data_IF_744551051225
#
_entry.id   IF_744551051225
#
_cell.length_a   1.000
_cell.length_b   1.000
_cell.length_c   1.000
_cell.angle_alpha   90.00
_cell.angle_beta   90.00
_cell.angle_gamma   90.00
#
_symmetry.space_group_name_H-M   'P 1'
#
loop_
_entity.id
_entity.type
_entity.pdbx_description
1 polymer ?
#
# COMPACT_ATOMS: atom_id res chain seq x y z
N UNK A 1 20.84 26.51 20.06
CA UNK A 1 20.03 26.78 18.58
C UNK A 1 20.47 25.56 17.37
N UNK A 2 21.95 24.98 17.22
CA UNK A 2 22.71 24.78 16.25
C UNK A 2 22.00 23.13 16.43
N UNK A 3 21.28 22.31 17.55
CA UNK A 3 20.62 20.99 16.87
C UNK A 3 19.23 21.39 17.26
N UNK A 4 18.73 22.68 17.21
CA UNK A 4 16.68 22.98 17.45
C UNK A 4 16.30 22.13 16.37
N UNK A 5 16.37 22.32 15.06
CA UNK A 5 16.27 21.67 13.90
C UNK A 5 16.13 20.01 14.08
N UNK A 6 17.46 19.37 14.41
CA UNK A 6 17.38 17.88 14.77
C UNK A 6 16.14 17.35 15.95
N UNK A 7 16.45 18.23 16.55
CA UNK A 7 15.58 17.89 17.85
C UNK A 7 14.04 18.06 17.23
N UNK A 8 13.55 19.00 16.27
CA UNK A 8 12.45 19.24 15.64
C UNK A 8 11.69 17.94 15.08
N UNK A 9 13.24 17.47 14.30
CA UNK A 9 12.97 16.21 13.43
C UNK A 9 13.06 15.20 13.97
N UNK A 10 13.42 14.71 15.58
CA UNK A 10 13.12 13.77 15.89
C UNK A 10 11.87 13.50 16.59
N UNK A 11 11.24 14.60 16.85
CA UNK A 11 9.99 14.64 17.34
C UNK A 11 9.08 14.62 16.69
N UNK A 12 9.49 14.98 15.38
CA UNK A 12 8.50 14.82 14.21
C UNK A 12 8.23 13.41 13.88
N UNK A 13 9.46 12.83 13.28
CA UNK A 13 9.50 11.33 13.15
C UNK A 13 9.16 10.38 14.30
N UNK A 14 8.92 10.74 15.99
CA UNK A 14 8.85 9.82 16.70
C UNK A 14 7.30 9.71 16.30
N UNK A 15 6.33 11.03 15.95
CA UNK A 15 5.62 11.46 16.51
C UNK A 15 4.37 10.72 15.55
N UNK A 16 5.14 10.61 13.84
CA UNK A 16 4.98 9.84 12.80
C UNK A 16 4.78 8.89 12.74
N UNK A 17 5.46 8.06 13.29
CA UNK A 17 6.26 6.59 13.32
C UNK A 17 5.08 5.95 14.44
N UNK A 18 5.52 6.56 15.65
CA UNK A 18 4.54 6.60 16.67
C UNK A 18 3.09 5.97 16.30
N UNK A 19 2.15 7.34 15.37
CA UNK A 19 1.44 7.32 15.31
C UNK A 19 0.76 5.85 14.38
N UNK A 20 1.67 6.14 13.27
CA UNK A 20 1.12 4.76 12.30
C UNK A 20 1.41 3.49 12.95
N UNK A 21 2.27 2.93 14.33
CA UNK A 21 2.47 1.86 14.99
C UNK A 21 1.26 1.46 15.55
N UNK A 22 0.36 2.25 16.34
CA UNK A 22 -0.85 2.18 17.02
C UNK A 22 -1.53 1.82 15.78
N UNK A 23 -1.58 2.67 14.90
CA UNK A 23 -2.58 2.20 13.52
C UNK A 23 -2.60 0.89 12.96
N UNK A 24 -1.61 0.25 12.78
CA UNK A 24 -1.13 -1.05 12.35
C UNK A 24 -1.54 -1.75 13.74
N UNK A 25 -1.24 -1.69 14.69
CA UNK A 25 -1.69 -2.58 16.14
C UNK A 25 -3.07 -2.82 15.76
N UNK A 26 -3.90 -1.48 15.58
CA UNK A 26 -5.57 -1.94 15.26
C UNK A 26 -6.04 -2.36 14.52
N UNK A 27 -5.13 -2.24 13.16
CA UNK A 27 -5.21 -2.71 11.95
C UNK A 27 -5.22 -4.59 12.41
N UNK A 28 -4.49 -4.92 12.71
CA UNK A 28 -4.16 -6.03 13.18
C UNK A 28 -4.93 -6.79 14.40
N UNK A 29 -5.18 -6.38 15.02
CA UNK A 29 -6.65 -6.40 16.20
C UNK A 29 -8.11 -6.87 15.51
N UNK A 30 -8.35 -5.79 14.46
CA UNK A 30 -9.16 -6.38 13.91
C UNK A 30 -9.73 -7.09 12.99
N UNK A 31 -8.12 -7.74 12.30
CA UNK A 31 -8.46 -8.45 11.15
C UNK A 31 -8.44 -9.82 11.99
N UNK A 32 -7.98 -9.81 13.15
CA UNK A 32 -7.93 -11.15 14.01
C UNK A 32 -9.30 -11.39 15.30
N UNK A 33 -10.40 -10.35 14.67
CA UNK A 33 -11.29 -10.53 15.57
C UNK A 33 -12.15 -12.31 14.56
N UNK A 34 -11.79 -12.19 13.00
CA UNK A 34 -12.94 -13.17 12.29
C UNK A 34 -12.38 -14.65 13.06
N UNK A 35 -13.31 -15.57 12.67
CA UNK A 35 -12.37 -16.57 13.10
C UNK A 35 -11.16 -17.65 12.61
N UNK A 36 -10.75 -17.87 13.48
CA UNK A 36 -9.20 -18.61 13.09
C UNK A 36 -9.69 -19.95 12.00
N UNK A 37 -8.63 -19.58 11.50
CA UNK A 37 -8.45 -20.88 10.35
C UNK A 37 -6.82 -20.76 10.32
N UNK A 38 -6.67 -22.23 10.54
CA UNK A 38 -5.23 -22.60 9.68
C UNK A 38 -4.55 -22.00 8.65
N UNK A 39 -3.78 -21.49 8.15
CA UNK A 39 -2.65 -21.12 6.70
C UNK A 39 -0.67 -21.52 6.96
N UNK A 40 -0.87 -22.22 7.56
CA UNK A 40 0.65 -22.75 8.04
C UNK A 40 0.81 -23.65 6.74
N UNK A 41 -0.11 -24.09 6.30
CA UNK A 41 0.14 -25.01 5.49
C UNK A 41 1.07 -24.70 4.31
N UNK A 42 2.17 -25.69 3.62
CA UNK A 42 2.76 -25.59 2.52
C UNK A 42 3.89 -24.21 2.35
N UNK A 43 4.63 -23.95 3.81
CA UNK A 43 5.39 -22.47 3.44
C UNK A 43 6.24 -21.96 2.66
N UNK A 44 6.95 -22.86 2.20
CA UNK A 44 7.87 -22.66 0.53
C UNK A 44 6.71 -22.57 -0.29
N UNK A 45 6.04 -23.13 -0.61
CA UNK A 45 4.69 -22.42 -2.12
C UNK A 45 4.37 -21.04 -1.84
N UNK A 46 3.67 -21.35 -0.39
CA UNK A 46 3.42 -19.53 -0.18
C UNK A 46 4.74 -18.56 -0.68
N UNK A 47 5.46 -18.93 0.20
CA UNK A 47 6.62 -18.17 0.12
C UNK A 47 7.15 -18.26 -1.42
N UNK A 48 7.10 -19.02 -2.28
CA UNK A 48 7.19 -19.11 -3.50
C UNK A 48 6.26 -17.86 -4.27
N UNK A 49 4.99 -18.13 -4.02
CA UNK A 49 3.99 -17.28 -4.17
C UNK A 49 4.31 -16.05 -4.07
N UNK A 50 4.79 -15.29 -2.92
CA UNK A 50 4.62 -14.21 -2.65
C UNK A 50 5.73 -13.27 -3.49
N UNK A 51 6.92 -14.16 -3.88
CA UNK A 51 8.01 -13.34 -4.34
C UNK A 51 7.80 -13.44 -6.13
N UNK A 52 7.05 -14.47 -6.39
CA UNK A 52 6.55 -14.77 -8.22
C UNK A 52 5.23 -13.26 -8.20
N UNK A 53 4.36 -13.08 -7.15
CA UNK A 53 3.24 -12.73 -7.30
C UNK A 53 3.87 -11.09 -6.99
N UNK A 54 4.32 -10.94 -5.79
CA UNK A 54 4.50 -9.52 -5.34
C UNK A 54 5.82 -8.78 -5.76
N UNK A 55 6.82 -9.12 -5.86
CA UNK A 55 7.69 -8.55 -6.11
C UNK A 55 7.55 -9.24 -7.89
N UNK A 56 7.33 -10.24 -8.97
CA UNK A 56 7.60 -10.44 -10.32
C UNK A 56 6.32 -9.42 -10.66
N UNK A 57 5.01 -9.02 -9.78
CA UNK A 57 4.40 -8.28 -10.42
C UNK A 57 3.04 -9.04 -11.70
N UNK A 58 2.79 -10.15 -11.62
CA UNK A 58 2.83 -11.22 -12.67
C UNK A 58 0.82 -10.71 -12.95
N UNK A 59 0.47 -10.68 -11.83
CA UNK A 59 -0.83 -10.19 -12.48
C UNK A 59 -1.31 -9.00 -13.05
N UNK A 60 -0.30 -8.34 -13.08
CA UNK A 60 -0.29 -7.15 -13.41
C UNK A 60 -0.20 -6.69 -15.04
N UNK A 61 0.37 -7.68 -16.00
CA UNK A 61 0.90 -7.87 -16.86
C UNK A 61 -0.59 -8.11 -17.82
N UNK A 62 -1.34 -8.64 -17.60
CA UNK A 62 -2.56 -9.18 -18.21
C UNK A 62 -3.58 -7.80 -18.78
N UNK A 63 -3.03 -6.31 -18.46
CA UNK A 63 -3.22 -4.79 -19.27
C UNK A 63 -2.09 -4.27 -19.00
N UNK A 64 -1.33 -4.16 -20.03
CA UNK A 64 0.12 -3.90 -20.50
C UNK A 64 0.44 -2.36 -20.41
N UNK A 65 -0.56 -1.08 -20.65
CA UNK A 65 -0.10 -0.22 -20.40
C UNK A 65 -0.59 -0.04 -18.73
N UNK A 66 -1.34 -0.31 -18.41
CA UNK A 66 -1.56 -0.49 -16.79
C UNK A 66 -0.24 -0.59 -15.95
N UNK A 67 -0.29 -1.98 -16.43
CA UNK A 67 0.75 -2.63 -15.70
C UNK A 67 2.27 -2.12 -15.88
N UNK A 68 2.60 -1.88 -16.83
CA UNK A 68 3.86 -0.74 -16.95
C UNK A 68 3.85 0.31 -16.31
N UNK A 69 2.86 1.43 -16.09
CA UNK A 69 3.02 2.47 -15.27
C UNK A 69 3.24 2.06 -14.26
N UNK A 70 1.90 1.34 -13.38
CA UNK A 70 2.51 0.39 -12.09
C UNK A 70 3.62 0.13 -11.45
N UNK A 71 4.23 -0.61 -12.55
CA UNK A 71 5.88 -1.13 -12.16
C UNK A 71 6.87 -0.02 -12.11
N UNK A 72 6.48 0.97 -12.93
CA UNK A 72 7.46 2.02 -12.84
C UNK A 72 7.20 2.82 -11.32
N UNK A 73 5.72 2.96 -11.06
CA UNK A 73 5.74 3.79 -9.95
C UNK A 73 5.85 2.40 -8.59
N UNK A 74 5.67 1.17 -8.45
CA UNK A 74 6.06 0.32 -7.67
C UNK A 74 8.00 0.29 -7.42
N UNK A 75 8.73 0.15 -8.67
CA UNK A 75 10.08 0.40 -8.45
C UNK A 75 10.80 1.75 -8.31
N UNK A 76 10.37 2.96 -8.80
CA UNK A 76 10.29 4.12 -8.15
C UNK A 76 10.17 4.29 -6.67
N UNK A 77 8.93 3.73 -5.96
CA UNK A 77 8.58 3.63 -4.26
C UNK A 77 9.96 2.83 -3.87
N UNK A 78 10.01 1.27 -4.62
CA UNK A 78 11.07 0.74 -3.94
C UNK A 78 12.71 1.15 -3.39
N UNK A 79 12.75 1.57 -4.83
CA UNK A 79 14.46 1.96 -5.23
C UNK A 79 14.49 3.82 -4.43
N UNK A 80 13.46 4.71 -4.22
CA UNK A 80 13.23 6.22 -3.64
C UNK A 80 13.43 6.04 -1.71
N UNK A 81 12.60 4.91 -1.60
CA UNK A 81 13.11 4.05 0.03
C UNK A 81 14.58 4.39 0.30
N UNK A 82 15.57 4.25 -0.83
CA UNK A 82 16.97 4.37 -0.41
C UNK A 82 17.20 5.78 0.60
N UNK A 83 16.69 6.50 -0.56
CA UNK A 83 17.38 8.15 -0.28
C UNK A 83 16.41 8.17 0.59
N UNK A 84 15.14 7.82 1.10
CA UNK A 84 14.44 8.46 2.38
C UNK A 84 15.61 7.80 3.46
N UNK A 85 15.95 6.40 3.77
CA UNK A 85 16.48 6.61 4.16
C UNK A 85 17.84 7.72 4.96
N UNK A 86 18.56 8.20 3.23
CA UNK A 86 19.71 8.93 3.87
C UNK A 86 18.75 10.42 4.36
N UNK A 87 17.66 10.81 3.68
CA UNK A 87 16.99 12.13 4.35
C UNK A 87 16.74 11.85 5.71
N UNK A 88 16.45 10.52 6.09
CA UNK A 88 16.29 10.20 7.73
C UNK A 88 17.50 10.70 8.37
N UNK A 89 18.68 9.82 7.84
CA UNK A 89 19.91 9.85 8.67
C UNK A 89 20.56 11.37 8.70
N UNK A 90 20.29 12.58 7.70
CA UNK A 90 20.98 13.45 7.58
C UNK A 90 19.83 13.98 8.52
N UNK A 91 18.57 14.17 8.70
CA UNK A 91 17.93 14.89 9.77
C UNK A 91 18.22 14.39 10.96
N UNK A 92 18.57 13.30 11.40
CA UNK A 92 18.90 12.88 12.68
C UNK A 92 20.27 13.39 13.36
N UNK A 93 21.31 13.34 11.86
CA UNK A 93 22.84 13.97 12.67
C UNK A 93 22.86 15.30 12.06
N UNK A 94 22.36 15.86 11.86
CA UNK A 94 22.59 17.23 11.14
C UNK A 94 23.59 17.29 9.74
N UNK A 95 23.80 15.73 9.22
CA UNK A 95 24.60 15.97 8.11
C UNK A 95 23.84 16.48 6.79
N UNK A 96 24.67 17.16 5.81
CA UNK A 96 24.34 16.80 4.36
C UNK A 96 24.80 15.80 3.62
N UNK A 97 23.53 14.57 2.88
CA UNK A 97 24.33 13.82 1.64
C UNK A 97 25.42 12.95 2.69
N UNK A 98 25.00 12.32 3.52
CA UNK A 98 25.82 10.84 4.56
C UNK A 98 26.34 10.01 3.72
N UNK A 99 25.54 9.68 2.65
CA UNK A 99 25.82 8.32 1.55
C UNK A 99 26.98 8.41 0.53
N UNK A 100 26.90 9.76 0.59
CA UNK A 100 28.18 10.56 -0.27
C UNK A 100 29.32 9.36 -0.22
N UNK A 101 29.60 9.30 0.49
CA UNK A 101 31.39 8.58 0.84
C UNK A 101 30.75 7.17 0.36
N UNK A 102 30.04 7.06 -0.70
CA UNK A 102 29.95 5.69 -1.51
C UNK A 102 30.34 6.03 -3.09
N UNK A 103 31.01 7.49 -3.36
CA UNK A 103 31.61 7.55 -4.45
C UNK A 103 30.77 7.25 -5.75
N UNK A 104 31.47 6.61 -7.01
CA UNK A 104 30.54 6.35 -8.43
C UNK A 104 29.32 5.61 -8.10
N UNK A 105 29.03 4.49 -6.91
CA UNK A 105 27.63 4.03 -6.43
C UNK A 105 26.61 5.57 -5.97
N UNK A 106 27.14 6.29 -5.23
CA UNK A 106 26.49 7.37 -5.04
C UNK A 106 26.04 7.75 -6.20
N UNK A 107 26.39 8.30 -7.01
CA UNK A 107 26.06 8.75 -8.48
C UNK A 107 25.22 8.11 -9.13
N UNK A 108 25.78 6.69 -9.21
CA UNK A 108 24.45 6.39 -10.03
C UNK A 108 22.82 5.85 -9.17
N UNK A 109 23.26 5.90 -8.05
CA UNK A 109 21.87 5.76 -7.12
C UNK A 109 20.89 7.10 -7.10
N UNK A 110 21.78 8.57 -7.10
CA UNK A 110 20.97 9.90 -7.20
C UNK A 110 20.49 9.92 -9.11
N UNK A 111 21.16 9.50 -10.10
CA UNK A 111 20.61 9.36 -11.43
C UNK A 111 19.35 8.56 -11.27
N UNK A 112 19.32 7.75 -10.94
CA UNK A 112 18.41 6.77 -10.68
C UNK A 112 16.94 7.15 -10.14
N UNK A 113 17.22 7.79 -9.03
CA UNK A 113 16.06 8.39 -8.01
C UNK A 113 15.40 9.32 -8.48
N UNK A 114 16.71 10.25 -9.56
CA UNK A 114 16.15 11.46 -10.78
C UNK A 114 15.47 10.79 -11.76
N UNK A 115 15.47 10.07 -12.56
CA UNK A 115 14.80 9.34 -13.57
C UNK A 115 13.62 8.85 -13.26
N UNK A 116 13.57 8.13 -11.91
CA UNK A 116 12.37 7.38 -11.42
C UNK A 116 11.29 8.30 -10.72
N UNK A 117 11.94 9.23 -10.28
CA UNK A 117 10.72 10.64 -9.87
C UNK A 117 10.35 11.00 -11.05
N UNK A 118 11.02 11.67 -12.13
CA UNK A 118 10.23 12.02 -13.10
C UNK A 118 9.24 11.13 -14.14
N UNK A 119 9.46 9.73 -13.88
CA UNK A 119 9.00 8.79 -14.63
C UNK A 119 7.92 8.32 -13.75
N UNK A 120 7.64 8.55 -12.29
CA UNK A 120 6.49 8.07 -11.54
C UNK A 120 5.48 9.28 -11.55
N UNK A 121 5.84 10.76 -11.70
CA UNK A 121 5.21 11.71 -12.13
C UNK A 121 4.14 11.59 -13.61
N UNK A 122 5.36 10.87 -14.88
CA UNK A 122 4.81 10.74 -15.74
C UNK A 122 3.57 9.88 -15.84
N UNK A 123 3.88 9.00 -15.13
CA UNK A 123 2.81 7.85 -14.78
C UNK A 123 1.29 7.79 -13.80
N UNK A 124 2.20 8.48 -12.57
CA UNK A 124 0.66 9.20 -12.16
C UNK A 124 -0.32 9.96 -12.41
N UNK A 125 0.55 10.95 -13.15
CA UNK A 125 -0.24 12.04 -14.29
C UNK A 125 -1.10 11.37 -15.18
N UNK A 126 -0.88 10.33 -15.77
CA UNK A 126 -1.44 9.68 -16.98
C UNK A 126 -2.43 8.63 -15.97
N UNK A 127 -2.41 8.29 -14.95
CA UNK A 127 -3.31 7.79 -13.90
C UNK A 127 -4.23 8.19 -13.88
N UNK A 128 -4.32 9.74 -13.44
CA UNK A 128 -4.71 10.83 -12.93
C UNK A 128 -5.83 11.31 -14.42
N UNK A 129 -5.50 11.71 -15.29
CA UNK A 129 -5.81 11.69 -16.54
C UNK A 129 -6.84 10.50 -16.80
N UNK A 130 -6.27 9.13 -16.93
CA UNK A 130 -7.37 8.36 -17.36
C UNK A 130 -8.56 8.30 -16.46
N UNK A 131 -8.15 8.41 -14.79
CA UNK A 131 -9.63 8.16 -14.59
C UNK A 131 -10.25 9.65 -14.04
N UNK A 132 -9.97 10.53 -14.40
CA UNK A 132 -10.75 11.52 -13.99
C UNK A 132 -11.36 12.26 -15.65
N UNK A 133 -10.34 12.61 -16.85
CA UNK A 133 -10.82 12.85 -17.81
C UNK A 133 -11.35 11.65 -19.02
N UNK A 134 -10.59 10.44 -19.15
CA UNK A 134 -10.65 9.90 -19.82
C UNK A 134 -12.14 9.09 -19.07
N UNK A 135 -12.26 8.81 -18.10
CA UNK A 135 -12.83 8.30 -17.79
C UNK A 135 -13.73 6.60 -17.53
N UNK A 136 -12.57 6.03 -17.61
CA UNK A 136 -12.76 4.59 -17.39
C UNK A 136 -14.02 3.60 -16.66
N UNK A 137 -14.92 3.33 -17.58
CA UNK A 137 -16.11 2.68 -17.19
C UNK A 137 -16.12 1.97 -15.71
N UNK A 138 -14.94 1.42 -15.35
CA UNK A 138 -15.52 0.40 -13.95
C UNK A 138 -14.96 1.29 -12.70
N UNK A 139 -15.00 2.93 -13.14
CA UNK A 139 -14.23 3.82 -11.93
C UNK A 139 -15.56 4.82 -11.93
N UNK A 140 -16.96 4.28 -12.65
CA UNK A 140 -18.07 5.17 -12.05
C UNK A 140 -19.10 4.48 -11.87
N UNK A 141 -19.17 3.50 -11.45
CA UNK A 141 -20.29 2.57 -10.56
C UNK A 141 -20.18 3.63 -9.37
N UNK A 142 -21.63 2.98 -9.20
CA UNK A 142 -22.05 4.25 -7.89
C UNK A 142 -21.45 3.77 -6.57
N UNK A 143 -21.00 2.60 -6.42
CA UNK A 143 -20.52 2.02 -5.36
C UNK A 143 -18.42 3.15 -4.94
N UNK A 144 -18.59 3.48 -6.07
CA UNK A 144 -17.48 4.58 -5.91
C UNK A 144 -17.65 6.37 -5.71
N UNK A 145 -19.31 6.57 -5.81
CA UNK A 145 -19.28 7.92 -5.83
C UNK A 145 -19.13 8.50 -4.28
N UNK A 146 -18.20 9.61 -4.14
CA UNK A 146 -18.14 10.75 -2.68
C UNK A 146 -16.31 10.13 -2.68
N UNK A 147 -16.51 9.17 -1.12
CA UNK A 147 -15.11 9.26 -0.55
C UNK A 147 -14.01 8.39 -1.22
N UNK A 148 -14.52 7.14 -1.74
CA UNK A 148 -13.86 6.54 -2.49
C UNK A 148 -13.24 6.93 -3.74
N UNK A 149 -13.75 8.08 -4.68
CA UNK A 149 -13.24 8.65 -5.81
C UNK A 149 -12.12 9.66 -5.25
N UNK A 150 -12.46 10.42 -4.35
CA UNK A 150 -11.89 11.57 -3.80
C UNK A 150 -10.43 10.87 -3.42
N UNK A 151 -10.21 9.89 -2.62
CA UNK A 151 -9.33 9.34 -2.05
C UNK A 151 -8.02 9.09 -2.51
N UNK A 152 -8.71 8.45 -4.23
CA UNK A 152 -7.30 7.52 -5.06
C UNK A 152 -7.35 9.20 -5.72
N UNK A 153 -8.24 10.42 -5.86
CA UNK A 153 -7.02 11.60 -6.50
C UNK A 153 -6.13 11.99 -5.47
N UNK A 154 -6.45 12.00 -4.42
CA UNK A 154 -6.02 12.41 -3.27
C UNK A 154 -4.38 12.00 -3.09
N UNK A 155 -4.87 10.72 -3.24
CA UNK A 155 -2.87 9.46 -3.69
C UNK A 155 -2.30 10.23 -4.68
N UNK A 156 -2.68 10.45 -5.79
CA UNK A 156 -1.70 10.63 -7.06
C UNK A 156 -1.93 11.82 -7.40
N UNK A 157 -2.58 12.75 -5.85
CA UNK A 157 -2.10 14.26 -5.54
C UNK A 157 -0.74 14.70 -4.97
N UNK A 158 -0.95 13.45 -3.95
CA UNK A 158 -0.27 13.79 -2.97
C UNK A 158 1.30 13.10 -3.34
N UNK A 159 1.34 11.79 -4.18
CA UNK A 159 2.54 11.32 -4.91
C UNK A 159 2.86 12.61 -5.73
N UNK A 160 2.24 13.29 -6.53
CA UNK A 160 3.00 14.40 -7.50
C UNK A 160 3.88 15.26 -7.04
N UNK A 161 2.93 15.78 -5.46
CA UNK A 161 4.04 16.75 -4.72
C UNK A 161 5.05 16.42 -4.30
N UNK A 162 5.12 15.07 -4.07
CA UNK A 162 6.54 14.28 -2.70
C UNK A 162 7.15 14.06 -3.95
N UNK A 163 7.30 13.62 -5.47
CA UNK A 163 7.85 13.47 -6.66
C UNK A 163 8.39 15.33 -6.61
N UNK A 164 7.31 16.25 -6.99
CA UNK A 164 8.13 17.80 -7.04
C UNK A 164 8.77 18.05 -6.09
N UNK A 165 8.43 17.99 -5.04
CA UNK A 165 9.12 18.59 -3.84
C UNK A 165 10.34 17.88 -3.57
N UNK A 166 10.56 16.76 -3.89
CA UNK A 166 12.06 15.97 -4.21
C UNK A 166 12.95 16.20 -5.61
N UNK A 167 12.71 16.80 -6.63
CA UNK A 167 13.04 17.26 -7.86
C UNK A 167 13.51 18.60 -7.41
N UNK A 168 12.47 19.24 -6.43
CA UNK A 168 13.32 20.88 -6.34
C UNK A 168 14.01 20.74 -5.53
N UNK A 169 14.21 20.11 -4.06
CA UNK A 169 15.34 19.81 -3.34
C UNK A 169 16.69 19.65 -4.65
N UNK A 170 16.19 18.40 -5.06
CA UNK A 170 17.51 18.33 -5.55
C UNK A 170 18.46 19.14 -6.95
N UNK A 171 17.25 19.87 -7.35
CA UNK A 171 17.49 21.22 -7.90
C UNK A 171 18.16 21.94 -7.18
N UNK A 172 17.85 22.23 -6.44
CA UNK A 172 18.36 23.38 -5.44
C UNK A 172 19.39 23.40 -4.52
N UNK A 173 19.32 21.86 -4.48
CA UNK A 173 20.89 21.18 -4.05
C UNK A 173 22.17 20.98 -4.73
N UNK A 174 21.54 20.46 -5.98
CA UNK A 174 22.87 20.85 -7.80
C UNK A 174 22.98 22.69 -7.98
N UNK A 175 22.41 23.59 -7.70
CA UNK A 175 22.66 24.83 -8.20
C UNK A 175 23.29 25.55 -6.89
N UNK A 176 23.03 24.84 -5.21
CA UNK A 176 23.83 25.21 -4.51
C UNK A 176 25.42 25.05 -4.62
N UNK A 177 25.17 23.24 -4.88
CA UNK A 177 26.87 22.66 -5.08
C UNK A 177 27.67 23.87 -6.07
N UNK A 178 27.00 23.58 -7.20
CA UNK A 178 27.87 24.74 -8.26
C UNK A 178 27.90 25.60 -8.12
N UNK A 179 27.29 26.30 -7.25
CA UNK A 179 27.61 27.76 -6.67
C UNK A 179 28.93 27.96 -5.98
N UNK A 180 29.35 26.69 -5.23
CA UNK A 180 30.50 26.11 -4.40
C UNK A 180 30.25 26.50 -2.66
N UNK A 181 28.45 26.06 -2.34
CA UNK A 181 28.07 26.93 -1.34
C UNK A 181 28.33 25.90 0.04
N UNK A 182 28.85 26.27 0.80
CA UNK A 182 29.32 25.26 2.04
C UNK A 182 27.88 25.34 2.80
N UNK A 183 27.29 24.05 3.01
CA UNK A 183 27.62 22.88 3.36
C UNK A 183 27.48 21.86 2.15
N UNK A 184 27.18 22.65 0.80
CA UNK A 184 26.84 21.81 -0.02
C UNK A 184 28.48 21.03 -0.73
N UNK A 185 28.31 20.00 -1.30
CA UNK A 185 29.65 19.38 -1.89
C UNK A 185 29.60 18.91 -2.84
N UNK A 186 30.38 19.12 -4.08
CA UNK A 186 30.15 18.27 -5.68
C UNK A 186 29.59 16.75 -5.60
N UNK A 187 28.37 16.13 -5.36
CA UNK A 187 28.20 14.90 -5.41
C UNK A 187 26.80 14.64 -5.48
N UNK A 188 26.90 13.63 -6.03
CA UNK A 188 26.00 12.64 -6.92
C UNK A 188 25.87 13.38 -8.45
N UNK A 189 25.10 12.19 -9.43
CA UNK A 189 24.52 13.00 -10.71
C UNK A 189 23.64 13.18 -10.94
N UNK A 190 22.47 14.55 -11.47
CA UNK A 190 21.81 15.21 -11.21
C UNK A 190 21.54 15.29 -12.82
N UNK A 191 20.75 13.92 -13.34
CA UNK A 191 20.28 13.99 -15.11
C UNK A 191 19.01 14.54 -15.23
N UNK A 192 18.39 15.28 -14.15
CA UNK A 192 16.93 16.29 -14.63
C UNK A 192 17.08 17.25 -13.82
N UNK A 193 17.45 17.00 -12.53
CA UNK A 193 17.56 18.59 -11.53
C UNK A 193 18.28 19.37 -12.26
N UNK A 194 19.42 19.35 -12.89
CA UNK A 194 20.15 20.07 -13.89
C UNK A 194 19.31 21.33 -14.90
N UNK A 195 18.27 20.47 -15.00
CA UNK A 195 17.35 21.29 -15.60
C UNK A 195 16.47 22.42 -15.01
N UNK A 196 16.13 21.84 -14.33
CA UNK A 196 15.08 22.55 -13.23
C UNK A 196 15.96 23.62 -12.77
N UNK A 197 17.04 23.42 -12.15
CA UNK A 197 17.89 24.45 -11.80
C UNK A 197 18.79 25.90 -12.38
N UNK A 198 18.21 25.59 -13.79
CA UNK A 198 18.20 26.81 -14.54
C UNK A 198 17.03 27.86 -13.92
N UNK A 199 15.94 27.41 -12.96
CA UNK A 199 14.63 28.44 -12.63
C UNK A 199 15.83 29.42 -11.81
N UNK A 200 16.47 28.34 -10.57
CA UNK A 200 17.57 29.31 -9.87
C UNK A 200 18.78 30.62 -10.08
N UNK A 201 18.17 30.27 -11.35
CA UNK A 201 20.32 31.61 -12.11
C UNK A 201 19.38 33.03 -11.61
N UNK A 202 20.04 33.54 -11.50
CA UNK A 202 19.50 35.08 -10.58
C UNK A 202 19.14 35.11 -9.49
N UNK A 203 18.91 34.31 -8.75
CA UNK A 203 19.06 34.49 -7.85
C UNK A 203 19.88 34.33 -6.22
N UNK A 204 19.44 34.91 -5.13
CA UNK A 204 20.58 35.14 -4.20
C UNK A 204 20.70 33.81 -3.37
N UNK A 205 21.70 33.57 -3.26
CA UNK A 205 22.13 31.75 -2.41
C UNK A 205 21.21 31.57 -1.40
N UNK A 206 21.09 32.91 -0.12
CA UNK A 206 19.71 32.57 1.00
C UNK A 206 18.79 32.32 0.55
N UNK A 207 18.52 32.70 -0.65
CA UNK A 207 17.19 32.26 -1.47
C UNK A 207 16.57 30.99 -1.61
N UNK A 208 18.20 30.39 -2.53
CA UNK A 208 18.05 29.10 -3.21
C UNK A 208 17.90 28.21 -1.98
N UNK A 209 18.69 28.24 -0.81
CA UNK A 209 19.03 27.44 0.29
C UNK A 209 17.66 27.46 1.10
N UNK A 210 16.73 28.69 1.26
CA UNK A 210 15.68 28.56 1.76
C UNK A 210 14.44 27.40 1.05
N UNK A 211 14.57 27.51 -0.33
CA UNK A 211 14.11 26.25 -1.38
C UNK A 211 14.19 25.37 -1.31
N UNK A 212 15.85 24.97 -0.95
CA UNK A 212 16.19 23.46 -0.70
C UNK A 212 15.51 23.17 0.44
N UNK A 213 15.62 23.46 1.46
CA UNK A 213 15.34 23.45 3.36
C UNK A 213 13.67 23.01 3.27
N UNK A 214 13.03 24.09 2.49
CA UNK A 214 11.77 23.75 2.57
C UNK A 214 11.09 22.83 2.03
N UNK A 215 11.53 22.82 0.56
CA UNK A 215 11.62 21.74 0.16
C UNK A 215 11.85 20.53 0.48
N UNK A 216 12.61 19.90 1.34
CA UNK A 216 13.15 19.17 1.77
C UNK A 216 12.40 18.64 3.29
N UNK A 217 12.06 19.88 3.99
CA UNK A 217 11.05 19.61 5.22
C UNK A 217 9.79 19.26 4.91
N UNK A 218 8.84 20.31 3.79
CA UNK A 218 7.74 19.52 3.32
C UNK A 218 7.94 17.69 3.20
N UNK A 219 8.90 17.80 2.12
CA UNK A 219 8.73 16.28 1.30
C UNK A 219 8.91 15.75 2.28
N UNK A 220 9.77 15.35 3.81
CA UNK A 220 9.82 14.44 4.52
C UNK A 220 8.45 14.40 5.79
N UNK A 221 7.96 15.86 6.23
CA UNK A 221 6.58 15.75 6.90
C UNK A 221 5.47 15.23 5.91
N UNK A 222 5.33 15.43 4.51
CA UNK A 222 5.03 15.24 3.30
C UNK A 222 4.57 13.09 3.30
N UNK A 223 5.82 12.65 3.68
CA UNK A 223 6.40 11.21 3.64
C UNK A 223 5.80 10.98 5.11
N UNK A 224 5.91 11.15 5.95
CA UNK A 224 5.31 10.62 7.47
C UNK A 224 3.50 11.27 7.44
N UNK A 225 3.32 11.90 6.65
CA UNK A 225 1.42 12.43 6.67
C UNK A 225 1.40 11.42 5.93
N UNK A 226 1.49 11.33 4.68
CA UNK A 226 1.46 9.93 4.10
C UNK A 226 1.21 8.78 4.35
N UNK A 227 2.18 8.19 5.05
CA UNK A 227 2.57 7.16 5.96
C UNK A 227 1.48 6.81 6.92
N UNK A 228 0.65 7.89 7.69
CA UNK A 228 -0.16 8.12 8.30
C UNK A 228 -1.59 7.93 7.47
N UNK A 229 -1.55 8.41 6.39
CA UNK A 229 -2.71 8.38 5.54
C UNK A 229 -3.51 6.94 5.28
N UNK A 230 -1.91 6.30 4.96
CA UNK A 230 -2.09 4.88 3.87
C UNK A 230 -3.30 4.08 4.97
N UNK A 231 -3.53 4.11 6.22
CA UNK A 231 -4.06 3.59 7.17
C UNK A 231 -5.78 3.94 6.91
N UNK A 232 -5.92 5.05 6.42
CA UNK A 232 -7.19 5.45 6.33
C UNK A 232 -7.88 5.62 4.50
N UNK A 233 -6.77 4.80 3.88
CA UNK A 233 -6.96 5.08 2.45
C UNK A 233 -7.28 3.52 2.05
N UNK A 234 -7.40 3.31 0.67
CA UNK A 234 -7.29 2.67 -0.27
C UNK A 234 -5.64 2.21 -0.67
N UNK A 235 -4.72 3.14 -0.52
CA UNK A 235 -3.40 2.72 -0.42
C UNK A 235 -3.07 1.81 0.67
N UNK A 236 -3.13 1.44 1.76
CA UNK A 236 -3.59 0.28 2.34
C UNK A 236 -2.76 -0.77 2.18
N UNK A 237 -3.56 -1.58 0.51
CA UNK A 237 -3.16 -2.01 -0.24
C UNK A 237 -1.34 -2.50 -0.27
N UNK A 238 -0.57 -1.64 0.01
CA UNK A 238 1.02 -1.32 -0.41
C UNK A 238 1.29 -2.42 0.89
N UNK A 239 0.82 -1.98 1.98
CA UNK A 239 1.09 -2.66 3.27
C UNK A 239 0.52 -4.03 3.27
N UNK A 240 -1.02 -4.20 3.02
CA UNK A 240 -1.24 -5.77 3.38
C UNK A 240 -1.10 -6.73 1.96
N UNK A 241 -0.73 -6.47 0.59
CA UNK A 241 -0.62 -7.12 -0.65
C UNK A 241 0.66 -8.31 -0.19
N UNK A 242 1.34 -8.10 0.95
CA UNK A 242 2.44 -9.13 1.15
C UNK A 242 1.14 -10.18 2.01
N UNK A 243 1.01 -10.22 3.21
CA UNK A 243 0.41 -11.09 3.45
C UNK A 243 -0.74 -11.90 2.97
N UNK A 244 -1.26 -11.09 2.47
CA UNK A 244 -2.66 -11.41 1.44
C UNK A 244 -1.86 -12.40 0.53
N UNK A 245 -1.33 -12.15 -0.26
CA UNK A 245 -0.82 -12.67 -1.18
C UNK A 245 0.07 -14.15 -0.15
N UNK A 246 0.71 -13.85 0.52
CA UNK A 246 1.23 -15.62 1.20
C UNK A 246 0.38 -16.25 2.12
N UNK A 247 -0.92 -15.62 2.35
CA UNK A 247 -1.79 -16.26 3.08
C UNK A 247 -2.80 -16.44 2.08
N UNK A 248 -2.64 -16.36 0.68
CA UNK A 248 -3.44 -16.51 -0.09
C UNK A 248 -4.00 -18.40 -0.46
N UNK A 249 -5.16 -18.62 -1.24
CA UNK A 249 -5.13 -19.95 -1.09
C UNK A 249 -4.38 -20.76 -1.89
N UNK A 250 -4.20 -21.66 -1.89
CA UNK A 250 -3.29 -22.80 -2.76
C UNK A 250 -3.72 -23.77 -3.47
N UNK A 251 -5.34 -24.29 -2.74
CA UNK A 251 -5.91 -25.00 -2.85
C UNK A 251 -6.53 -25.12 -4.68
N UNK A 252 -6.99 -26.09 -5.54
CA UNK A 252 -7.23 -26.19 -6.72
C UNK A 252 -8.46 -25.32 -6.90
N UNK A 253 -8.07 -24.65 -7.87
CA UNK A 253 -9.96 -23.70 -7.92
C UNK A 253 -10.91 -24.80 -7.99
N UNK A 254 -12.33 -24.15 -7.68
CA UNK A 254 -13.55 -25.10 -7.32
C UNK A 254 -13.24 -25.79 -6.74
N UNK A 255 -12.28 -26.01 -5.85
CA UNK A 255 -12.14 -27.19 -4.37
C UNK A 255 -12.98 -26.24 -3.49
N UNK A 256 -13.85 -26.51 -2.63
CA UNK A 256 -14.82 -26.24 -1.65
C UNK A 256 -14.17 -26.61 -0.16
N UNK A 257 -14.09 -26.17 0.88
CA UNK A 257 -13.81 -26.85 2.17
C UNK A 257 -15.46 -27.62 2.69
N UNK A 258 -14.94 -29.04 3.24
CA UNK A 258 -16.22 -29.44 3.26
C UNK A 258 -16.52 -29.26 5.20
N UNK A 259 -17.57 -29.21 5.28
CA UNK A 259 -18.10 -28.92 6.87
C UNK A 259 -17.93 -30.37 7.22
N UNK A 260 -17.20 -30.21 8.27
CA UNK A 260 -16.90 -31.84 9.23
C UNK A 260 -18.20 -32.48 9.53
N UNK A 261 -18.60 -31.74 10.46
CA UNK A 261 -19.91 -32.12 11.29
C UNK A 261 -20.87 -32.41 9.84
N UNK A 262 -21.68 -31.75 8.80
CA UNK A 262 -22.33 -32.27 7.98
C UNK A 262 -22.01 -33.16 7.03
N UNK A 263 -20.38 -33.64 6.58
CA UNK A 263 -19.82 -34.56 6.28
C UNK A 263 -19.67 -36.38 7.23
N UNK A 264 -19.34 -36.21 8.20
CA UNK A 264 -20.19 -36.27 9.74
C UNK A 264 -20.88 -37.22 9.53
N UNK A 265 -22.35 -36.60 9.55
CA UNK A 265 -23.76 -36.94 9.12
C UNK A 265 -24.35 -37.56 7.64
N UNK A 266 -24.11 -37.32 7.09
CA UNK A 266 -23.97 -37.74 6.07
C UNK A 266 -23.45 -38.75 5.75
N UNK A 267 -21.95 -39.19 6.16
CA UNK A 267 -21.75 -40.61 5.84
C UNK A 267 -22.34 -41.94 7.36
N UNK A 268 -22.69 -41.16 8.33
CA UNK A 268 -23.82 -41.81 9.02
C UNK A 268 -25.17 -42.44 8.78
N UNK A 269 -25.29 -41.39 8.29
CA UNK A 269 -27.05 -41.85 7.41
C UNK A 269 -26.79 -42.72 5.58
N UNK A 270 -25.06 -42.57 5.16
CA UNK A 270 -24.58 -43.34 4.24
C UNK A 270 -24.00 -44.77 4.75
N UNK A 271 -23.90 -45.02 6.25
CA UNK A 271 -23.50 -46.15 6.85
C UNK A 271 -24.59 -47.41 6.96
N UNK A 272 -24.52 -48.48 5.55
CA UNK A 272 -25.68 -49.58 6.28
C UNK A 272 -25.71 -50.28 7.43
N UNK A 273 -24.76 -50.33 8.46
CA UNK A 273 -24.29 -50.92 9.75
C UNK A 273 -24.83 -50.22 10.99
N UNK A 274 -24.54 -48.82 10.30
CA UNK A 274 -25.30 -47.69 11.86
C UNK A 274 -27.06 -48.31 11.92
N UNK A 275 -26.94 -48.59 13.59
CA UNK A 275 -28.58 -48.50 14.07
C UNK A 275 -29.19 -47.16 14.18
N UNK A 276 -30.32 -46.99 13.56
CA UNK A 276 -30.97 -46.06 13.32
C UNK A 276 -31.72 -44.88 14.72
N UNK A 277 -31.61 -46.42 15.67
CA UNK A 277 -32.42 -46.19 17.14
C UNK A 277 -31.65 -45.87 18.47
N UNK A 278 -29.92 -46.27 17.84
CA UNK A 278 -28.84 -46.11 18.80
C UNK A 278 -29.03 -44.69 19.07
N UNK A 279 -29.10 -44.20 20.86
CA UNK A 279 -29.05 -42.79 21.42
C UNK A 279 -27.26 -42.08 21.23
N UNK A 280 -27.90 -41.04 19.97
CA UNK A 280 -26.32 -40.11 19.91
C UNK A 280 -25.77 -40.07 21.44
N UNK A 281 -24.61 -39.69 21.15
CA UNK A 281 -23.56 -39.62 21.96
C UNK A 281 -23.97 -38.55 22.62
N UNK A 282 -23.86 -38.14 24.11
CA UNK A 282 -24.29 -37.00 24.47
C UNK A 282 -23.17 -35.82 23.89
N UNK A 283 -23.82 -34.81 22.64
CA UNK A 283 -22.91 -33.73 22.17
C UNK A 283 -23.27 -32.67 23.32
N UNK A 284 -22.13 -32.37 23.68
CA UNK A 284 -21.60 -31.49 24.95
C UNK A 284 -22.39 -30.75 24.51
N UNK A 285 -23.88 -30.13 25.17
CA UNK A 285 -24.47 -29.24 25.65
C UNK A 285 -24.02 -27.79 25.30
N UNK A 286 -22.58 -27.66 25.43
CA UNK A 286 -22.08 -25.72 25.39
C UNK A 286 -21.35 -26.11 24.01
N UNK A 287 -21.57 -26.57 22.95
CA UNK A 287 -21.01 -27.10 21.59
C UNK A 287 -22.48 -26.03 20.65
N UNK A 288 -22.10 -25.30 20.91
CA UNK A 288 -23.00 -24.20 19.74
C UNK A 288 -22.56 -24.72 18.41
N UNK A 289 -23.42 -24.89 17.62
CA UNK A 289 -23.64 -25.49 15.88
C UNK A 289 -23.13 -24.23 15.38
N UNK A 290 -22.23 -24.48 14.58
CA UNK A 290 -21.52 -23.97 13.95
C UNK A 290 -22.72 -22.68 12.63
N UNK A 291 -22.67 -21.06 12.67
CA UNK A 291 -23.85 -20.80 11.97
C UNK A 291 -23.58 -20.90 10.35
N UNK A 292 -24.51 -21.00 9.59
CA UNK A 292 -24.45 -21.14 8.33
C UNK A 292 -24.55 -19.90 7.82
N UNK A 293 -23.47 -19.82 6.79
CA UNK A 293 -23.43 -18.28 6.05
C UNK A 293 -22.95 -17.43 6.28
N UNK A 294 -23.24 -16.11 6.49
CA UNK A 294 -22.42 -14.98 7.36
C UNK A 294 -23.15 -13.72 7.36
N UNK A 295 -23.56 -13.00 8.42
CA UNK A 295 -24.03 -11.99 8.35
C UNK A 295 -23.65 -11.02 9.06
N UNK A 296 -22.08 -11.62 10.01
CA UNK A 296 -21.07 -9.83 10.37
C UNK A 296 -20.09 -10.48 10.09
N UNK A 297 -19.06 -9.37 10.49
CA UNK A 297 -17.46 -9.56 9.90
C UNK A 297 -17.20 -10.79 10.79
N UNK A 298 -17.64 -10.93 12.00
CA UNK A 298 -17.84 -11.89 13.07
C UNK A 298 -17.54 -13.31 12.47
N UNK A 299 -18.58 -13.97 11.45
CA UNK A 299 -18.79 -14.87 10.50
C UNK A 299 -17.68 -15.17 10.31
N UNK A 300 -16.74 -13.90 9.50
CA UNK A 300 -15.83 -14.43 8.63
C UNK A 300 -14.18 -14.64 8.98
N UNK A 301 -14.02 -15.26 8.45
CA UNK A 301 -11.97 -16.09 9.37
C UNK A 301 -11.30 -14.49 8.61
N UNK A 302 -10.13 -14.69 9.40
CA UNK A 302 -9.41 -13.48 9.55
C UNK A 302 -8.62 -13.13 8.15
N UNK A 303 -8.15 -14.40 7.46
CA UNK A 303 -8.20 -14.39 6.18
C UNK A 303 -9.20 -13.51 5.21
N UNK A 304 -10.56 -13.89 5.24
CA UNK A 304 -11.61 -12.82 4.69
C UNK A 304 -11.21 -11.38 5.10
N UNK A 305 -10.89 -11.12 6.71
CA UNK A 305 -10.97 -9.78 6.82
C UNK A 305 -9.84 -9.25 6.54
N UNK A 306 -8.92 -9.78 6.42
CA UNK A 306 -7.55 -9.24 5.66
C UNK A 306 -7.50 -9.05 3.74
N UNK A 307 -8.36 -9.98 3.72
CA UNK A 307 -8.62 -9.62 1.62
C UNK A 307 -9.57 -8.37 2.15
N UNK A 308 -10.71 -7.45 2.73
CA UNK A 308 -11.27 -6.91 2.66
C UNK A 308 -10.01 -5.92 2.55
N UNK A 309 -9.35 -5.52 4.02
CA UNK A 309 -8.81 -4.22 3.99
C UNK A 309 -7.58 -4.30 2.75
N UNK A 310 -7.39 -5.38 1.96
CA UNK A 310 -6.37 -5.50 0.92
C UNK A 310 -7.34 -5.01 -0.09
N UNK A 311 -8.34 -4.85 -0.31
CA UNK A 311 -9.29 -4.00 -1.59
C UNK A 311 -8.65 -3.16 -1.95
N UNK A 312 -8.38 -3.10 -3.49
CA UNK A 312 -7.71 -2.19 -3.65
C UNK A 312 -8.68 -0.70 -4.22
N UNK A 313 -10.11 -1.68 -4.35
CA UNK A 313 -11.34 -0.83 -5.26
C UNK A 313 -10.79 -0.95 -6.64
N UNK A 314 -10.01 -1.75 -7.60
CA UNK A 314 -9.91 -1.39 -8.98
C UNK A 314 -11.25 -1.76 -10.02
N UNK A 315 -11.69 -2.70 -9.28
CA UNK A 315 -12.97 -2.93 -10.16
C UNK A 315 -13.31 -4.13 -10.61
N UNK A 316 -11.96 -4.44 -10.93
CA UNK A 316 -11.64 -5.56 -11.96
C UNK A 316 -12.54 -7.22 -11.41
N UNK A 317 -12.89 -7.13 -10.61
CA UNK A 317 -14.25 -7.96 -10.02
C UNK A 317 -15.72 -7.97 -10.03
N UNK A 318 -15.65 -6.95 -10.27
CA UNK A 318 -16.99 -6.13 -11.19
C UNK A 318 -17.17 -6.00 -12.52
N UNK A 319 -15.57 -5.72 -13.15
CA UNK A 319 -15.90 -5.72 -14.13
C UNK A 319 -16.25 -6.83 -14.92
N UNK A 320 -15.49 -8.13 -14.92
CA UNK A 320 -15.41 -9.52 -14.64
C UNK A 320 -17.34 -10.07 -14.27
N UNK A 321 -17.82 -9.35 -13.52
CA UNK A 321 -18.71 -10.18 -12.85
C UNK A 321 -20.13 -10.03 -13.81
N UNK A 322 -21.39 -11.47 -14.48
CA UNK A 322 -22.18 -11.49 -15.01
C UNK A 322 -23.17 -10.40 -14.52
N UNK A 323 -23.57 -10.74 -13.11
CA UNK A 323 -24.73 -9.79 -12.54
C UNK A 323 -24.23 -8.39 -12.82
N UNK A 324 -22.91 -7.81 -12.65
CA UNK A 324 -22.94 -6.59 -12.74
C UNK A 324 -22.88 -6.33 -13.87
N UNK A 325 -22.64 -6.94 -14.89
CA UNK A 325 -22.71 -6.60 -16.12
C UNK A 325 -23.98 -6.96 -17.14
N UNK A 326 -24.83 -7.36 -16.71
CA UNK A 326 -26.39 -7.45 -16.59
C UNK A 326 -26.81 -6.09 -16.30
N UNK A 327 -26.62 -5.49 -15.22
CA UNK A 327 -27.04 -4.08 -14.84
C UNK A 327 -27.89 -4.40 -13.28
N UNK A 328 -27.25 -5.82 -12.90
CA UNK A 328 -28.08 -5.83 -10.87
C UNK A 328 -26.97 -5.34 -10.20
N UNK A 329 -27.49 -4.93 -8.88
CA UNK A 329 -26.58 -4.03 -8.13
C UNK A 329 -25.83 -4.58 -7.84
N UNK A 330 -25.74 -6.49 -7.94
CA UNK A 330 -24.59 -6.99 -7.44
C UNK A 330 -22.97 -6.81 -7.61
N UNK A 331 -22.38 -6.35 -7.15
CA UNK A 331 -21.03 -6.00 -6.75
C UNK A 331 -19.93 -6.44 -6.15
N UNK A 332 -18.92 -7.59 -6.43
CA UNK A 332 -18.19 -8.03 -5.32
C UNK A 332 -17.05 -7.09 -5.58
N UNK A 333 -16.85 -5.78 -5.83
CA UNK A 333 -15.94 -5.10 -5.29
C UNK A 333 -16.86 -4.37 -3.63
N UNK A 334 -17.96 -3.67 -4.03
CA UNK A 334 -18.90 -3.59 -2.91
C UNK A 334 -18.64 -4.30 -1.89
N UNK A 335 -19.39 -5.63 -2.06
CA UNK A 335 -19.19 -6.65 -0.67
C UNK A 335 -17.82 -6.99 -0.06
N UNK A 336 -16.77 -6.22 -0.67
CA UNK A 336 -15.55 -6.39 0.37
C UNK A 336 -15.18 -5.16 0.61
N UNK A 337 -15.57 -3.62 0.39
CA UNK A 337 -15.49 -1.97 0.74
C UNK A 337 -16.94 -2.41 1.84
N UNK A 338 -17.76 -2.79 2.06
CA UNK A 338 -18.84 -3.13 3.11
C UNK A 338 -18.32 -4.03 4.11
N UNK A 339 -17.66 -5.22 4.05
CA UNK A 339 -16.77 -5.98 4.73
C UNK A 339 -15.63 -5.06 5.76
N UNK A 340 -15.05 -3.92 4.69
CA UNK A 340 -13.99 -3.19 5.58
C UNK A 340 -15.03 -2.32 6.08
N UNK A 341 -15.77 -1.62 5.52
CA UNK A 341 -16.03 -0.27 6.53
C UNK A 341 -16.53 -1.01 7.90
N UNK A 342 -17.78 -2.08 7.74
CA UNK A 342 -18.06 -2.96 8.85
C UNK A 342 -16.90 -3.56 9.73
N UNK A 343 -16.01 -3.67 9.32
CA UNK A 343 -14.49 -4.32 10.27
C UNK A 343 -14.06 -3.13 11.27
N UNK A 344 -14.07 -1.85 10.57
CA UNK A 344 -13.92 -0.67 11.06
C UNK A 344 -14.81 -0.13 12.40
N UNK A 345 -15.83 0.10 11.64
CA UNK A 345 -17.19 -0.06 12.89
C UNK A 345 -17.27 -0.86 14.07
N UNK A 346 -17.03 -1.87 14.08
CA UNK A 346 -17.02 -3.19 14.77
C UNK A 346 -15.88 -2.73 15.78
N UNK A 347 -13.91 -2.85 14.75
CA UNK A 347 -13.08 -2.34 15.67
C UNK A 347 -13.15 -1.11 16.59
N UNK A 348 -14.18 -0.09 16.38
CA UNK A 348 -13.93 1.34 17.19
C UNK A 348 -14.89 0.84 18.69
N UNK A 349 -16.05 0.25 18.50
CA UNK A 349 -16.26 -0.27 19.87
C UNK A 349 -15.38 -1.49 20.28
#
# INVERSE_FOLDING_TARGET
>A
MQYLPNIIFLITLFIGIGYFAVHVKKLRRNILLGRNVDRSDNPSQRFKNLVFIAFGQTKMIKRPISGLLHLIVYLGFIIINIEVLEIIFDGITGTHRAFSVLGGFYDFLIASFEILALLVIVSVTIFWLRRNIIKVRRFLNRELKGWPYQDANLILYIEVVLMVLFLTMNAADFHLQQAGVAPYSQVGYFPISQYISTLFSGMETGTVVLIERTAWWLHIVGILFFLNYLYFSKHLHILLAFPNTYFGRIAKQGKFPNNPTVTGEVKMMMDPNIDPFATPPETDANVVPEKFGASDVMDLNWVQLLNAYTCTECGRCTDECPASKTGKKLSPRKIMMDTRDRLEEVGKN
#
